data_IF_376616921684
#
_entry.id   IF_376616921684
#
_cell.length_a   1.000
_cell.length_b   1.000
_cell.length_c   1.000
_cell.angle_alpha   90.00
_cell.angle_beta   90.00
_cell.angle_gamma   90.00
#
_symmetry.space_group_name_H-M   'P 1'
#
loop_
_entity.id
_entity.type
_entity.pdbx_description
1 polymer ?
#
# COMPACT_ATOMS: atom_id res chain seq x y z
N UNK A 1 22.61 6.17 -0.69
CA UNK A 1 21.35 7.24 -0.67
C UNK A 1 20.42 6.90 0.45
N UNK A 2 19.83 8.09 1.23
CA UNK A 2 19.17 7.41 2.11
C UNK A 2 17.54 7.01 1.93
N UNK A 3 17.14 6.26 2.30
CA UNK A 3 15.76 5.74 2.51
C UNK A 3 14.58 6.06 2.61
N UNK A 4 13.55 5.97 2.66
CA UNK A 4 12.68 6.98 2.54
C UNK A 4 11.46 6.46 3.24
N UNK A 5 10.63 6.20 4.48
CA UNK A 5 9.29 5.63 4.83
C UNK A 5 8.08 6.73 4.32
N UNK A 6 7.18 5.91 3.47
CA UNK A 6 6.00 6.79 3.06
C UNK A 6 5.15 6.09 3.75
N UNK A 7 4.04 6.66 4.67
CA UNK A 7 3.51 5.52 5.75
C UNK A 7 2.03 6.87 5.11
N UNK A 8 0.83 5.55 4.42
CA UNK A 8 -0.44 6.01 4.39
C UNK A 8 -1.12 5.52 5.53
N UNK A 9 -2.28 6.06 6.14
CA UNK A 9 -3.18 5.55 6.41
C UNK A 9 -4.77 5.62 5.70
N UNK A 10 -5.58 4.06 5.50
CA UNK A 10 -6.37 4.17 4.86
C UNK A 10 -7.76 3.97 6.38
N UNK A 11 -8.92 4.46 6.17
CA UNK A 11 -10.43 3.75 6.64
C UNK A 11 -11.14 4.22 5.89
N UNK A 12 -11.97 3.12 5.69
CA UNK A 12 -13.15 2.94 5.14
C UNK A 12 -13.18 3.91 3.70
N UNK A 13 -12.35 4.34 3.07
CA UNK A 13 -12.08 4.61 1.43
C UNK A 13 -10.94 4.47 0.68
N UNK A 14 -11.24 3.23 0.10
CA UNK A 14 -10.34 2.57 -0.75
C UNK A 14 -10.05 3.22 -2.10
N UNK A 15 -11.00 3.91 -2.72
CA UNK A 15 -10.59 4.45 -3.81
C UNK A 15 -9.54 5.82 -3.76
N UNK A 16 -9.61 6.36 -2.49
CA UNK A 16 -8.97 7.57 -2.46
C UNK A 16 -7.15 6.78 -2.15
N UNK A 17 -7.48 5.63 -1.34
CA UNK A 17 -5.88 4.70 -1.12
C UNK A 17 -5.47 4.62 -2.09
N UNK A 18 -6.19 3.67 -3.24
CA UNK A 18 -5.84 3.12 -4.34
C UNK A 18 -5.30 4.36 -6.05
N UNK A 19 -5.72 5.59 -5.46
CA UNK A 19 -5.33 6.45 -6.50
C UNK A 19 -3.96 7.22 -5.89
N UNK A 20 -3.75 7.59 -4.45
CA UNK A 20 -2.64 7.58 -3.69
C UNK A 20 -1.50 6.60 -3.84
N UNK A 21 -1.65 5.38 -3.96
CA UNK A 21 -0.68 4.50 -3.89
C UNK A 21 -0.62 4.32 -5.66
N UNK A 22 -1.32 4.54 -6.33
CA UNK A 22 -1.50 4.62 -7.97
C UNK A 22 0.40 5.77 -8.12
N UNK A 23 -0.21 7.07 -7.37
CA UNK A 23 0.85 8.03 -7.49
C UNK A 23 2.10 7.71 -7.03
N UNK A 24 2.20 6.94 -5.71
CA UNK A 24 3.66 7.06 -5.33
C UNK A 24 4.67 5.56 -6.05
N UNK A 25 3.30 4.54 -6.28
CA UNK A 25 4.37 3.71 -7.43
C UNK A 25 4.98 4.18 -8.83
N UNK A 26 4.40 5.39 -9.11
CA UNK A 26 5.24 6.40 -10.41
C UNK A 26 6.51 6.92 -9.70
N UNK A 27 7.38 7.14 -8.71
CA UNK A 27 8.18 7.55 -8.26
C UNK A 27 9.25 7.02 -8.90
N UNK A 28 9.99 8.42 -9.43
CA UNK A 28 11.62 7.67 -9.97
C UNK A 28 12.73 7.67 -9.03
N UNK A 29 12.32 7.73 -8.04
CA UNK A 29 13.20 7.48 -6.54
C UNK A 29 13.70 6.07 -6.08
N UNK A 30 14.68 5.08 -5.98
CA UNK A 30 14.30 3.76 -5.88
C UNK A 30 14.52 3.65 -3.99
N UNK A 31 14.66 4.07 -3.37
CA UNK A 31 15.07 4.35 -2.14
C UNK A 31 14.13 4.45 -1.12
N UNK A 32 12.81 3.88 -1.46
CA UNK A 32 11.61 4.10 -0.40
C UNK A 32 10.85 2.69 -0.44
N UNK A 33 9.99 2.68 0.79
CA UNK A 33 9.07 1.74 1.23
C UNK A 33 7.99 2.34 1.61
N UNK A 34 6.79 1.81 0.53
CA UNK A 34 5.44 2.24 1.28
C UNK A 34 4.85 1.33 1.95
N UNK A 35 4.27 1.78 3.63
CA UNK A 35 3.66 0.96 4.45
C UNK A 35 2.45 1.78 4.47
N UNK A 36 1.41 1.01 4.36
CA UNK A 36 -0.05 1.26 4.41
C UNK A 36 -0.69 0.40 5.89
N UNK A 37 -1.68 1.55 6.64
CA UNK A 37 -2.46 1.01 8.15
C UNK A 37 -3.33 1.38 7.56
N UNK A 38 -4.28 -0.05 7.47
CA UNK A 38 -5.75 0.09 7.88
C UNK A 38 -5.99 -0.02 9.41
N UNK A 39 -6.66 1.17 9.19
CA UNK A 39 -6.81 1.66 10.56
C UNK A 39 -8.61 1.41 11.39
N UNK A 40 -8.90 -0.37 11.01
CA UNK A 40 -10.01 -0.79 11.99
C UNK A 40 -10.95 -0.63 10.34
N UNK A 41 -10.62 -0.58 9.53
CA UNK A 41 -12.38 0.01 8.30
C UNK A 41 -12.68 -2.07 8.15
N UNK A 42 -14.11 -1.13 8.11
CA UNK A 42 -14.97 -1.65 8.24
C UNK A 42 -16.17 -2.62 6.76
N UNK A 43 -15.69 -1.71 5.74
CA UNK A 43 -15.82 -2.10 4.14
C UNK A 43 -14.86 -3.04 3.48
N UNK A 44 -15.29 -2.97 2.03
CA UNK A 44 -14.01 -4.15 1.53
C UNK A 44 -12.80 -3.21 1.51
N UNK A 45 -12.20 -2.09 1.85
CA UNK A 45 -11.12 -1.70 1.82
C UNK A 45 -9.37 -2.50 1.28
N UNK A 46 -9.52 -3.13 2.86
CA UNK A 46 -8.48 -3.77 2.33
C UNK A 46 -8.29 -5.49 1.23
N UNK A 47 -9.71 -5.24 0.63
CA UNK A 47 -10.00 -6.62 -0.64
C UNK A 47 -9.36 -5.52 -1.48
N UNK A 48 -10.36 -4.44 -1.75
CA UNK A 48 -9.77 -3.57 -2.95
C UNK A 48 -8.47 -2.95 -3.00
N UNK A 49 -7.83 -2.70 -1.68
CA UNK A 49 -6.13 -2.29 -1.99
C UNK A 49 -5.53 -3.79 -2.31
N UNK A 50 -5.67 -5.18 -2.24
CA UNK A 50 -5.29 -6.08 -2.96
C UNK A 50 -5.68 -6.22 -4.08
N UNK A 51 -6.58 -6.12 -4.47
CA UNK A 51 -6.91 -6.11 -6.19
C UNK A 51 -7.05 -5.63 -6.67
N UNK A 52 -5.92 -4.43 -6.34
CA UNK A 52 -5.56 -2.76 -6.98
C UNK A 52 -4.27 -3.52 -7.28
N UNK A 53 -3.51 -3.90 -6.06
CA UNK A 53 -1.90 -4.42 -6.09
C UNK A 53 -2.13 -5.97 -6.94
N UNK A 54 -3.24 -6.32 -7.35
CA UNK A 54 -2.73 -7.44 -8.60
C UNK A 54 -3.26 -7.56 -9.80
N UNK A 55 -3.42 -5.84 -9.65
CA UNK A 55 -3.83 -5.09 -11.16
C UNK A 55 -5.31 -5.85 -11.81
N UNK A 56 -6.04 -5.87 -10.59
CA UNK A 56 -7.74 -6.40 -11.16
C UNK A 56 -8.23 -5.17 -11.16
N UNK A 57 -8.01 -3.75 -10.51
CA UNK A 57 -8.73 -2.51 -10.89
C UNK A 57 -7.57 -1.40 -11.09
N UNK A 58 -8.42 -1.00 -12.26
CA UNK A 58 -8.00 0.35 -12.84
C UNK A 58 -8.31 1.34 -11.89
N UNK A 59 -7.16 2.37 -11.65
CA UNK A 59 -7.43 3.59 -11.11
C UNK A 59 -7.72 4.74 -11.90
N UNK A 60 -8.77 5.55 -12.09
CA UNK A 60 -9.12 6.57 -12.91
C UNK A 60 -8.60 7.60 -11.98
N UNK A 61 -7.68 8.65 -12.73
CA UNK A 61 -7.26 9.52 -12.16
C UNK A 61 -7.14 11.14 -13.12
N UNK A 62 -7.66 12.20 -12.67
CA UNK A 62 -7.25 13.49 -13.70
C UNK A 62 -5.97 13.98 -13.67
N UNK A 63 -5.04 13.56 -12.71
CA UNK A 63 -3.85 13.48 -12.44
C UNK A 63 -2.64 12.71 -13.46
N UNK A 64 -3.02 11.95 -13.51
CA UNK A 64 -2.40 10.55 -13.95
C UNK A 64 -2.64 9.62 -14.78
N UNK A 65 -2.21 8.94 -16.10
CA UNK A 65 -2.79 7.41 -16.91
C UNK A 65 -2.12 6.75 -15.69
N UNK A 66 -3.10 5.47 -15.71
CA UNK A 66 -3.39 4.35 -15.12
C UNK A 66 -1.85 3.37 -15.59
N UNK A 67 -0.97 3.35 -15.00
CA UNK A 67 0.01 2.05 -15.24
C UNK A 67 -0.49 0.99 -15.09
N UNK A 68 -0.07 -0.16 -16.08
CA UNK A 68 -0.39 -1.55 -16.15
C UNK A 68 1.38 -2.32 -15.69
N UNK A 69 2.19 -1.62 -16.04
CA UNK A 69 3.60 -2.51 -16.30
C UNK A 69 4.30 -2.33 -14.76
N UNK A 70 3.58 -1.79 -13.67
CA UNK A 70 4.30 -1.68 -12.35
C UNK A 70 3.18 -2.83 -11.66
N UNK A 71 2.32 -3.49 -12.06
CA UNK A 71 1.58 -4.58 -11.24
C UNK A 71 2.21 -5.80 -11.65
N UNK A 72 2.45 -6.90 -11.09
CA UNK A 72 1.81 -6.89 -9.44
C UNK A 72 2.78 -5.79 -8.33
N UNK A 73 2.12 -5.40 -7.39
CA UNK A 73 2.76 -5.22 -6.29
C UNK A 73 2.64 -5.97 -5.23
N UNK A 74 3.79 -6.73 -4.95
CA UNK A 74 3.85 -7.67 -3.75
C UNK A 74 3.25 -6.67 -1.88
N UNK A 75 2.50 -7.40 -1.61
CA UNK A 75 1.57 -7.15 -0.80
C UNK A 75 2.29 -8.62 0.94
N UNK A 76 2.68 -7.79 1.21
CA UNK A 76 2.99 -8.48 2.89
C UNK A 76 2.29 -7.49 3.76
N UNK A 77 1.27 -8.79 4.34
CA UNK A 77 0.37 -8.35 5.50
C UNK A 77 1.35 -8.47 6.58
N UNK A 78 0.84 -7.25 7.68
CA UNK A 78 1.19 -7.58 8.93
C UNK A 78 -0.15 -7.43 9.91
N UNK A 79 0.07 -7.89 11.27
CA UNK A 79 -0.86 -7.57 12.28
C UNK A 79 -0.06 -6.39 13.12
N UNK A 80 -0.96 -5.55 13.57
CA UNK A 80 -0.08 -4.15 14.28
C UNK A 80 1.03 -5.42 15.65
N UNK A 81 0.37 -6.24 16.00
CA UNK A 81 1.19 -6.60 16.98
C UNK A 81 2.81 -7.11 16.89
N UNK A 82 2.68 -7.65 15.28
CA UNK A 82 3.87 -8.18 14.65
C UNK A 82 4.57 -7.31 13.92
N UNK A 83 3.70 -6.11 13.63
CA UNK A 83 4.95 -4.57 13.16
C UNK A 83 5.42 -4.16 14.46
N UNK A 84 4.89 -3.88 15.99
CA UNK A 84 5.44 -3.37 17.24
C UNK A 84 6.53 -4.53 17.44
N UNK A 85 6.37 -5.62 17.38
CA UNK A 85 7.27 -6.65 17.89
C UNK A 85 8.43 -6.50 17.23
N UNK A 86 8.65 -5.35 15.38
CA UNK A 86 9.99 -5.24 14.61
C UNK A 86 9.99 -6.75 13.97
N UNK A 87 9.09 -7.11 13.81
CA UNK A 87 8.72 -8.26 12.35
C UNK A 87 9.55 -8.17 10.98
N UNK A 88 10.64 -8.68 10.63
CA UNK A 88 11.51 -8.62 9.90
C UNK A 88 10.14 -8.37 8.16
N UNK A 89 10.64 -7.69 7.81
CA UNK A 89 9.67 -7.40 5.87
C UNK A 89 11.12 -7.96 5.44
N UNK A 90 10.58 -9.22 4.57
CA UNK A 90 11.75 -9.61 3.71
C UNK A 90 12.31 -9.10 2.31
N UNK A 91 13.40 -8.79 2.29
CA UNK A 91 13.78 -8.36 0.86
C UNK A 91 12.96 -8.59 -0.41
N UNK A 92 12.56 -7.66 -0.73
CA UNK A 92 12.11 -7.56 -2.35
C UNK A 92 12.13 -6.90 -3.65
N UNK A 93 12.70 -7.56 -5.15
CA UNK A 93 13.21 -7.09 -6.23
C UNK A 93 12.05 -6.27 -6.64
N UNK A 94 10.93 -6.35 -6.40
CA UNK A 94 9.54 -6.15 -6.78
C UNK A 94 9.21 -4.63 -6.30
N UNK A 95 8.39 -4.37 -6.79
CA UNK A 95 7.51 -3.19 -6.07
C UNK A 95 6.64 -3.93 -5.00
N UNK A 96 6.83 -3.24 -4.08
CA UNK A 96 5.97 -3.92 -2.71
C UNK A 96 4.89 -3.11 -1.94
N UNK A 97 4.33 -3.50 -1.28
CA UNK A 97 3.30 -2.88 -0.20
C UNK A 97 3.23 -3.53 1.23
N UNK A 98 3.55 -2.85 2.23
CA UNK A 98 3.41 -3.58 3.95
C UNK A 98 2.28 -3.24 3.84
N UNK A 99 1.34 -3.88 4.54
CA UNK A 99 0.19 -3.53 4.74
C UNK A 99 -0.12 -3.76 5.96
N UNK A 100 -0.86 -3.14 7.23
CA UNK A 100 -0.51 -3.10 8.33
C UNK A 100 -2.18 -3.03 8.78
N UNK A 101 -2.16 -4.06 9.44
CA UNK A 101 -3.88 -4.07 10.23
C UNK A 101 -4.22 -3.32 11.31
N UNK A 102 -4.53 -2.55 11.51
CA UNK A 102 -4.88 -2.13 12.94
C UNK A 102 -5.95 -1.94 13.60
N UNK A 103 -6.65 -3.34 14.34
CA UNK A 103 -8.39 -2.80 14.90
C UNK A 103 -8.53 -1.79 15.88
N UNK A 104 -7.69 -1.11 16.50
CA UNK A 104 -7.84 -0.61 17.41
C UNK A 104 -8.06 0.72 17.26
N UNK A 105 -9.36 1.51 17.03
CA UNK A 105 -9.56 2.77 16.95
C UNK A 105 -9.48 3.54 17.92
N UNK A 106 -8.16 4.99 17.42
CA UNK A 106 -7.93 5.60 18.18
C UNK A 106 -9.09 6.56 18.44
#
# INVERSE_FOLDING_TARGET
MSRVSIIVLNWNNWMDTVECLESLYRINYPYYDVILIDNGSTDSSVEKIKDYCAGKINVDSKFFRYEHDNKPIEVIELMKEEAEKGKEVPFSMNERLILIKNFKKF
#
